data_IF_848673866183
#
_entry.id   IF_848673866183
#
_cell.length_a   1.000
_cell.length_b   1.000
_cell.length_c   1.000
_cell.angle_alpha   90.00
_cell.angle_beta   90.00
_cell.angle_gamma   90.00
#
_symmetry.space_group_name_H-M   'P 1'
#
loop_
_entity.id
_entity.type
_entity.pdbx_description
1 polymer ?
#
# COMPACT_ATOMS: atom_id res chain seq x y z
N UNK A 1 29.24 12.33 -4.98
CA UNK A 1 28.88 10.90 -5.55
C UNK A 1 27.57 10.64 -5.04
N UNK A 2 26.35 10.58 -5.81
CA UNK A 2 25.05 10.47 -6.19
C UNK A 2 24.53 9.46 -5.07
N UNK A 3 24.36 8.90 -4.52
CA UNK A 3 23.51 7.86 -4.13
C UNK A 3 21.84 8.25 -3.92
N UNK A 4 21.36 8.32 -5.04
CA UNK A 4 19.77 8.40 -4.75
C UNK A 4 19.39 7.13 -4.99
N UNK A 5 19.19 6.67 -4.07
CA UNK A 5 18.35 5.48 -3.42
C UNK A 5 17.02 5.58 -3.33
N UNK A 6 16.31 5.73 -4.42
CA UNK A 6 14.43 5.78 -4.57
C UNK A 6 14.02 4.63 -4.76
N UNK A 7 13.86 3.55 -4.20
CA UNK A 7 13.18 2.34 -4.33
C UNK A 7 12.12 1.98 -3.47
N UNK A 8 10.66 1.59 -4.92
CA UNK A 8 9.81 1.22 -4.34
C UNK A 8 8.89 1.48 -5.62
N UNK A 9 8.17 0.89 -6.53
CA UNK A 9 7.63 -0.74 -5.85
C UNK A 9 8.17 -1.74 -7.43
N UNK A 10 8.16 -2.91 -6.89
CA UNK A 10 8.05 -3.99 -7.57
C UNK A 10 7.79 -5.46 -7.85
N UNK A 11 5.92 -5.24 -7.33
CA UNK A 11 4.88 -4.65 -7.84
C UNK A 11 4.01 -5.44 -7.52
N UNK A 12 2.95 -4.59 -6.80
CA UNK A 12 1.58 -4.79 -7.55
C UNK A 12 1.15 -3.72 -8.85
N UNK A 13 0.95 -4.33 -9.72
CA UNK A 13 1.91 -3.19 -10.96
C UNK A 13 1.96 -2.25 -10.58
N UNK A 14 3.06 -1.25 -10.14
CA UNK A 14 3.03 0.10 -9.55
C UNK A 14 2.33 0.54 -8.99
N UNK A 15 1.64 -0.33 -7.94
CA UNK A 15 0.31 0.25 -6.96
C UNK A 15 -0.78 1.26 -7.70
N UNK A 16 -1.35 1.15 -9.27
CA UNK A 16 -1.90 2.11 -9.96
C UNK A 16 -1.02 3.31 -10.18
N UNK A 17 -0.35 3.13 -11.29
CA UNK A 17 -0.27 4.13 -12.35
C UNK A 17 -0.34 5.47 -11.89
N UNK A 18 -0.01 6.79 -11.35
CA UNK A 18 -0.50 8.27 -11.05
C UNK A 18 0.67 9.19 -12.02
N UNK A 19 -0.02 10.25 -13.70
CA UNK A 19 0.49 10.39 -14.32
C UNK A 19 0.77 9.47 -15.69
N UNK A 20 0.67 8.85 -15.81
CA UNK A 20 0.60 7.92 -17.13
C UNK A 20 -0.63 7.51 -17.87
N UNK A 21 -1.77 7.46 -17.10
CA UNK A 21 -3.38 6.93 -17.40
C UNK A 21 -3.26 5.65 -16.71
N UNK A 22 -4.07 4.88 -15.77
CA UNK A 22 -5.19 5.24 -15.23
C UNK A 22 -5.86 5.29 -14.68
N UNK A 23 -6.69 6.56 -14.16
CA UNK A 23 -7.25 7.20 -12.97
C UNK A 23 -8.54 8.22 -13.60
N UNK A 24 -9.59 8.07 -13.97
CA UNK A 24 -10.36 8.99 -14.93
C UNK A 24 -11.25 9.96 -13.57
N UNK A 25 -10.44 10.54 -13.53
CA UNK A 25 -11.87 11.91 -13.13
C UNK A 25 -10.74 13.37 -13.31
N UNK A 26 -11.43 14.07 -13.64
CA UNK A 26 -10.59 15.27 -14.19
C UNK A 26 -11.92 16.90 -13.38
N UNK A 27 -11.50 17.33 -12.33
CA UNK A 27 -11.91 18.56 -12.39
C UNK A 27 -11.12 19.43 -11.23
N UNK A 28 -10.01 20.09 -11.95
CA UNK A 28 -9.53 21.56 -11.18
C UNK A 28 -9.83 21.95 -10.61
N UNK A 29 -9.34 22.53 -9.38
CA UNK A 29 -9.36 23.86 -8.66
C UNK A 29 -10.32 23.52 -7.84
N UNK A 30 -11.59 22.73 -7.58
CA UNK A 30 -12.29 22.63 -6.81
C UNK A 30 -11.80 21.23 -5.83
N UNK A 31 -11.44 20.32 -6.57
CA UNK A 31 -10.65 19.37 -6.25
C UNK A 31 -9.41 19.38 -5.45
N UNK A 32 -8.51 20.10 -5.66
CA UNK A 32 -7.82 20.10 -4.73
C UNK A 32 -7.63 20.15 -3.05
N UNK A 33 -8.19 21.26 -3.00
CA UNK A 33 -8.45 20.75 -1.43
C UNK A 33 -9.65 19.58 -1.09
N UNK A 34 -10.44 19.02 -1.61
CA UNK A 34 -11.02 17.33 -1.26
C UNK A 34 -9.82 16.47 -1.84
N UNK A 35 -9.01 16.60 -2.23
CA UNK A 35 -7.70 15.42 -2.39
C UNK A 35 -6.92 15.53 -1.22
N UNK A 36 -6.78 16.66 -0.69
CA UNK A 36 -5.76 16.96 0.21
C UNK A 36 -6.72 16.16 1.52
N UNK A 37 -7.89 16.27 1.32
CA UNK A 37 -8.77 16.00 2.73
C UNK A 37 -8.57 14.58 2.73
N UNK A 38 -8.87 14.14 1.86
CA UNK A 38 -9.02 12.70 1.54
C UNK A 38 -7.85 11.90 1.74
N UNK A 39 -6.24 11.99 0.94
CA UNK A 39 -5.30 12.06 1.45
C UNK A 39 -4.85 11.81 3.02
N UNK A 40 -5.15 13.11 3.65
CA UNK A 40 -5.15 13.00 5.39
C UNK A 40 -6.13 11.86 5.78
N UNK A 41 -7.27 12.35 5.63
CA UNK A 41 -8.01 10.77 6.51
C UNK A 41 -7.69 9.06 5.96
N UNK A 42 -7.24 9.17 5.01
CA UNK A 42 -6.70 7.47 4.81
C UNK A 42 -5.25 7.65 5.81
N UNK A 43 -4.03 8.49 5.60
CA UNK A 43 -3.95 8.04 6.45
C UNK A 43 -3.70 8.23 7.77
N UNK A 44 -4.89 9.10 8.18
CA UNK A 44 -5.41 9.39 9.92
C UNK A 44 -5.71 7.35 9.96
N UNK A 45 -6.67 6.81 8.95
CA UNK A 45 -7.13 5.60 8.91
C UNK A 45 -5.75 4.64 8.93
N UNK A 46 -5.15 4.73 8.69
CA UNK A 46 -4.07 3.52 8.38
C UNK A 46 -2.97 3.37 9.66
N UNK A 47 -2.67 4.92 10.36
CA UNK A 47 -2.20 5.07 11.66
C UNK A 47 -3.27 4.49 12.66
N UNK A 48 -4.16 4.87 12.47
CA UNK A 48 -5.11 4.19 13.74
C UNK A 48 -5.08 2.87 13.50
N UNK A 49 -5.49 1.70 12.07
CA UNK A 49 -5.40 0.47 12.11
C UNK A 49 -4.03 -0.13 12.78
N UNK A 50 -2.83 0.37 12.32
CA UNK A 50 -1.30 -0.32 12.19
C UNK A 50 -1.23 0.01 14.12
N UNK A 51 -1.89 0.37 15.07
CA UNK A 51 -1.94 0.41 16.30
C UNK A 51 -2.42 -0.62 16.88
N UNK A 52 -3.87 -1.14 15.98
CA UNK A 52 -4.74 -1.81 16.57
C UNK A 52 -5.16 -3.19 16.13
N UNK A 53 -4.33 -3.12 15.26
CA UNK A 53 -4.76 -4.37 13.97
C UNK A 53 -3.59 -5.71 13.91
N UNK A 54 -3.83 -6.47 13.26
CA UNK A 54 -3.02 -7.52 12.61
C UNK A 54 -2.46 -7.37 11.57
N UNK A 55 -1.08 -7.41 10.88
CA UNK A 55 -0.82 -7.23 9.82
C UNK A 55 -1.55 -7.52 8.35
N UNK A 56 -2.48 -8.77 8.30
CA UNK A 56 -3.57 -8.73 7.63
C UNK A 56 -4.68 -7.93 7.79
N UNK A 57 -4.88 -7.61 8.49
CA UNK A 57 -5.82 -6.91 8.59
C UNK A 57 -5.70 -5.44 7.61
N UNK A 58 -4.61 -5.08 8.37
CA UNK A 58 -4.10 -3.97 7.82
C UNK A 58 -3.85 -3.76 6.11
N UNK A 59 -3.34 -5.13 5.68
CA UNK A 59 -3.35 -5.58 4.16
C UNK A 59 -4.72 -5.15 3.92
N UNK A 60 -6.17 -5.94 4.09
CA UNK A 60 -7.27 -6.08 4.02
C UNK A 60 -7.88 -4.57 3.97
N UNK A 61 -7.67 -3.48 4.70
CA UNK A 61 -7.91 -2.46 4.62
C UNK A 61 -7.20 -1.82 3.89
N UNK A 62 -5.96 -1.90 3.72
CA UNK A 62 -4.99 -0.94 2.58
C UNK A 62 -5.67 -1.35 0.90
N UNK A 63 -5.94 -2.86 0.43
CA UNK A 63 -6.67 -3.60 -0.40
C UNK A 63 -7.97 -2.70 -0.56
N UNK A 64 -9.04 -2.80 0.52
CA UNK A 64 -10.50 -1.78 0.36
C UNK A 64 -10.14 -0.24 -0.35
N UNK A 65 -9.20 0.09 0.73
CA UNK A 65 -8.87 1.68 0.17
C UNK A 65 -8.34 1.77 -1.51
N UNK A 66 -8.01 0.82 -1.99
CA UNK A 66 -7.00 0.75 -3.27
C UNK A 66 -8.18 0.20 -4.08
N UNK A 67 -9.44 -0.38 -3.72
CA UNK A 67 -10.06 -1.02 -4.61
C UNK A 67 -11.66 0.23 -4.87
N UNK A 68 -11.85 0.74 -3.62
CA UNK A 68 -13.33 1.50 -3.76
C UNK A 68 -12.68 2.96 -3.08
N UNK A 69 -12.15 3.70 -2.55
CA UNK A 69 -11.77 4.72 -2.05
C UNK A 69 -10.95 5.83 -2.97
N UNK A 70 -10.31 5.69 -4.12
CA UNK A 70 -9.80 6.38 -4.91
C UNK A 70 -8.78 7.09 -4.53
N UNK A 71 -7.41 6.07 -4.01
CA UNK A 71 -6.73 6.48 -3.54
C UNK A 71 -5.69 7.62 -4.16
N UNK A 72 -5.44 9.00 -4.10
CA UNK A 72 -4.64 10.09 -4.87
C UNK A 72 -3.22 9.53 -4.92
N UNK A 73 -2.63 8.95 -4.15
CA UNK A 73 -1.21 8.57 -3.85
C UNK A 73 -1.15 7.04 -3.40
N UNK A 74 -1.27 6.01 -3.91
CA UNK A 74 -1.47 4.73 -3.17
C UNK A 74 0.31 4.71 -2.79
N UNK A 75 1.37 5.12 -3.59
CA UNK A 75 2.57 4.79 -3.44
C UNK A 75 3.00 5.21 -1.78
N UNK A 76 2.45 6.65 -1.60
CA UNK A 76 2.74 7.20 -0.29
C UNK A 76 2.11 6.75 1.05
N UNK A 77 1.57 5.82 0.91
CA UNK A 77 0.86 5.27 1.86
C UNK A 77 1.20 3.82 1.94
N UNK A 78 1.61 3.25 0.71
CA UNK A 78 1.91 2.23 0.75
C UNK A 78 4.29 2.02 2.08
N UNK A 79 4.82 2.82 1.26
CA UNK A 79 5.91 3.70 1.45
C UNK A 79 6.29 3.86 3.50
N UNK A 80 4.96 4.79 3.66
CA UNK A 80 4.84 4.76 5.28
C UNK A 80 4.48 3.53 5.90
N UNK A 81 3.52 2.57 5.27
CA UNK A 81 2.57 1.34 6.10
C UNK A 81 3.71 0.26 5.79
N UNK A 82 4.31 -0.48 4.92
CA UNK A 82 4.58 -1.55 4.40
C UNK A 82 5.41 -2.41 5.25
N UNK A 83 5.64 -1.76 6.28
CA UNK A 83 6.46 -2.75 7.35
C UNK A 83 5.63 -3.17 8.06
N UNK A 84 4.71 -2.76 8.77
CA UNK A 84 3.51 -2.72 9.13
C UNK A 84 2.56 -4.18 8.67
N UNK A 85 2.22 -3.86 6.84
CA UNK A 85 1.84 -4.52 6.49
C UNK A 85 2.70 -5.70 6.21
N UNK A 86 4.20 -5.97 6.03
CA UNK A 86 5.00 -7.08 6.31
C UNK A 86 5.48 -7.78 7.67
N UNK A 87 5.08 -7.18 8.60
CA UNK A 87 5.62 -7.74 9.93
C UNK A 87 5.63 -9.30 10.09
N UNK A 88 3.95 -9.90 10.02
CA UNK A 88 3.86 -11.31 9.64
C UNK A 88 5.02 -12.20 8.94
N UNK A 89 4.95 -11.62 7.90
CA UNK A 89 5.98 -12.55 6.84
C UNK A 89 7.23 -12.12 6.93
N UNK A 90 8.12 -10.96 7.99
CA UNK A 90 9.37 -10.96 8.29
C UNK A 90 9.66 -12.27 9.86
N UNK A 91 8.19 -11.73 10.40
CA UNK A 91 8.86 -12.76 11.55
C UNK A 91 8.38 -14.38 11.34
N UNK A 92 7.83 -14.63 10.06
CA UNK A 92 7.80 -16.46 9.64
C UNK A 92 9.28 -16.91 8.84
N UNK A 93 10.06 -16.01 8.44
CA UNK A 93 11.17 -15.87 7.67
C UNK A 93 12.16 -15.76 8.75
N UNK A 94 12.11 -15.36 10.08
CA UNK A 94 12.93 -15.23 11.02
C UNK A 94 12.83 -16.56 11.91
N UNK A 95 11.79 -17.11 11.87
CA UNK A 95 12.30 -18.59 12.59
C UNK A 95 12.79 -19.17 11.69
N UNK A 96 13.32 -19.42 10.46
CA UNK A 96 14.08 -19.90 9.43
C UNK A 96 15.94 -19.66 9.96
N UNK A 97 16.23 -18.16 9.50
CA UNK A 97 17.01 -17.00 9.41
C UNK A 97 16.83 -16.20 10.28
N UNK A 98 17.44 -16.24 11.05
CA UNK A 98 17.49 -15.51 12.17
C UNK A 98 18.15 -13.78 12.25
N UNK A 99 18.75 -13.67 11.25
CA UNK A 99 19.20 -12.32 10.80
C UNK A 99 18.59 -12.08 9.53
N UNK A 100 17.62 -12.11 9.39
CA UNK A 100 16.45 -11.45 8.46
C UNK A 100 16.08 -10.26 8.79
N UNK A 101 15.85 -9.18 8.09
CA UNK A 101 15.09 -7.96 8.23
C UNK A 101 14.70 -7.99 7.08
N UNK A 102 13.93 -6.85 6.82
CA UNK A 102 12.70 -6.21 5.91
C UNK A 102 13.95 -6.17 4.35
N UNK A 103 13.28 -6.48 3.67
CA UNK A 103 14.12 -6.21 1.96
C UNK A 103 12.98 -6.53 1.14
N UNK A 104 13.58 -6.44 -0.27
CA UNK A 104 12.55 -6.35 -1.66
C UNK A 104 11.85 -7.38 -1.53
N UNK A 105 12.53 -8.71 -1.49
CA UNK A 105 11.23 -9.89 -1.56
C UNK A 105 10.29 -9.79 -0.50
N UNK A 106 10.79 -9.49 1.14
CA UNK A 106 8.89 -9.43 2.07
C UNK A 106 8.23 -8.55 1.27
N UNK A 107 8.56 -7.73 1.16
CA UNK A 107 7.50 -6.43 0.42
C UNK A 107 7.49 -6.73 -1.23
N UNK A 108 7.72 -7.62 -2.12
CA UNK A 108 6.90 -8.33 -2.89
C UNK A 108 5.87 -9.62 -2.44
N UNK A 109 6.37 -10.12 -1.88
CA UNK A 109 5.49 -11.12 -1.02
C UNK A 109 4.22 -10.71 -0.92
N UNK A 110 4.13 -9.53 0.03
CA UNK A 110 3.27 -8.76 0.87
C UNK A 110 2.23 -7.90 -0.30
N UNK A 111 3.03 -7.27 -1.39
CA UNK A 111 2.37 -6.79 -2.73
C UNK A 111 0.78 -8.12 -3.11
N UNK A 112 2.22 -9.55 -3.56
CA UNK A 112 0.95 -10.13 -4.26
C UNK A 112 -0.48 -10.67 -2.95
N UNK A 113 -0.14 -10.37 -1.78
CA UNK A 113 -1.34 -10.63 -0.99
C UNK A 113 -2.38 -9.80 -1.10
N UNK A 114 -1.69 -8.31 -0.93
CA UNK A 114 -2.89 -7.41 -1.48
C UNK A 114 -3.55 -7.80 -2.60
N UNK A 115 -2.69 -7.90 -4.06
CA UNK A 115 -3.19 -8.47 -4.97
C UNK A 115 -4.77 -9.08 -4.99
N UNK A 116 -4.16 -10.64 -4.33
CA UNK A 116 -5.13 -11.70 -4.40
C UNK A 116 -6.46 -11.04 -3.70
N UNK A 117 -6.03 -10.25 -2.31
CA UNK A 117 -7.59 -9.37 -1.34
C UNK A 117 -8.08 -8.39 -2.34
N UNK A 118 -7.44 -7.44 -3.32
CA UNK A 118 -7.80 -6.67 -4.10
C UNK A 118 -8.92 -7.75 -5.15
N UNK A 119 -8.34 -8.87 -6.12
CA UNK A 119 -9.12 -9.36 -7.31
C UNK A 119 -10.23 -10.17 -6.40
N UNK A 120 -10.24 -10.75 -5.05
CA UNK A 120 -11.31 -11.37 -4.42
C UNK A 120 -12.36 -10.26 -4.57
N UNK A 121 -11.90 -9.37 -3.96
CA UNK A 121 -12.85 -8.07 -3.73
C UNK A 121 -13.92 -7.95 -4.65
N UNK A 122 -13.14 -7.43 -6.27
CA UNK A 122 -13.55 -7.60 -7.02
C UNK A 122 -14.17 -8.44 -8.27
N UNK A 123 -13.84 -9.50 -7.99
CA UNK A 123 -13.76 -11.15 -8.42
C UNK A 123 -14.75 -11.56 -8.21
N UNK A 124 -16.00 -11.20 -7.16
CA UNK A 124 -17.49 -11.58 -6.98
C UNK A 124 -18.36 -10.91 -8.13
N UNK A 125 -18.32 -11.16 -9.15
CA UNK A 125 -19.37 -10.92 -9.90
C UNK A 125 -20.01 -12.44 -11.17
#
# INVERSE_FOLDING_TARGET
MLLHHVRGPTSFIELKIVNGQECQTNREAGEARRLLENDNHWDETMEEAVQCRSPDKIRELYATLLSYCGLSNPQTLWDKYREYMADDILHQLQQVHTDMTFNEHIYNETLIIIENKVFTMVGKN
#
